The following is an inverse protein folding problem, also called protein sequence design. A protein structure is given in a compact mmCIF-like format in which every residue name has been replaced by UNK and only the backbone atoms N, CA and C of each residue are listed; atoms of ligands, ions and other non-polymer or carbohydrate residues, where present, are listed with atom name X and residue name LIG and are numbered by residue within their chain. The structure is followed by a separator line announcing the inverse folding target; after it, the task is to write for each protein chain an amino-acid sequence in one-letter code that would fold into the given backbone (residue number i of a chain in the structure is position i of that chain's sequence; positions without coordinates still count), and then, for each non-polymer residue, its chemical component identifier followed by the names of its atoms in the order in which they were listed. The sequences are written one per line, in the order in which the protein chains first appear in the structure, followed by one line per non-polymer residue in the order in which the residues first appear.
data_IF_482150339661
#
_entry.id   IF_482150339661
#
_cell.length_a   1.000
_cell.length_b   1.000
_cell.length_c   1.000
_cell.angle_alpha   90.00
_cell.angle_beta   90.00
_cell.angle_gamma   90.00
#
_symmetry.space_group_name_H-M   'P 1'
#
loop_
_entity.id
_entity.type
_entity.pdbx_description
1 polymer ?
#
# COMPACT_ATOMS: atom_id res chain seq x y z
N UNK A 1 18.43 -17.21 15.76
CA UNK A 1 18.73 -17.05 13.97
C UNK A 1 17.96 -18.55 13.28
N UNK A 2 17.85 -19.19 13.49
CA UNK A 2 17.07 -20.65 12.91
C UNK A 2 15.88 -20.22 12.70
N UNK A 3 14.96 -19.05 13.72
CA UNK A 3 13.66 -19.02 13.60
C UNK A 3 13.35 -17.66 12.59
N UNK A 4 14.18 -16.63 12.35
CA UNK A 4 14.60 -15.79 11.57
C UNK A 4 14.54 -16.05 9.91
N UNK A 5 15.35 -17.21 9.91
CA UNK A 5 15.73 -17.69 8.49
C UNK A 5 14.40 -18.10 7.94
N UNK A 6 14.10 -18.85 9.06
CA UNK A 6 12.77 -19.60 8.49
C UNK A 6 11.65 -18.60 7.91
N UNK A 7 11.69 -17.75 8.88
CA UNK A 7 10.49 -17.02 8.48
C UNK A 7 10.49 -16.17 7.15
N UNK A 8 12.02 -15.67 6.81
CA UNK A 8 12.59 -15.19 5.54
C UNK A 8 12.26 -15.79 4.64
N UNK A 9 12.26 -17.33 4.54
CA UNK A 9 12.31 -18.26 3.38
C UNK A 9 10.85 -18.63 3.03
N UNK A 10 10.17 -18.57 4.05
CA UNK A 10 8.83 -18.57 3.68
C UNK A 10 8.44 -16.91 3.03
N UNK A 11 8.19 -16.23 3.32
CA UNK A 11 8.49 -14.88 2.84
C UNK A 11 8.69 -14.93 1.37
N UNK A 12 10.00 -15.33 1.39
CA UNK A 12 10.43 -14.72 0.22
C UNK A 12 9.91 -16.14 -0.98
N UNK A 13 9.72 -17.17 -0.78
CA UNK A 13 8.56 -18.52 -1.29
C UNK A 13 8.02 -17.94 -2.19
N UNK A 14 6.66 -16.74 -0.65
CA UNK A 14 5.42 -16.19 -1.01
C UNK A 14 5.82 -14.89 -2.28
N UNK A 15 6.91 -14.90 -1.76
CA UNK A 15 6.99 -13.08 -3.00
C UNK A 15 7.38 -13.76 -4.24
N UNK A 16 8.02 -14.93 -4.57
CA UNK A 16 7.92 -15.17 -5.91
C UNK A 16 7.05 -15.69 -6.53
N UNK A 17 5.79 -16.64 -5.34
CA UNK A 17 4.54 -17.39 -5.93
C UNK A 17 3.28 -16.33 -5.80
N UNK A 18 3.22 -15.45 -5.11
CA UNK A 18 1.78 -14.42 -5.48
C UNK A 18 1.78 -13.78 -5.98
N UNK A 19 0.87 -14.19 -7.19
CA UNK A 19 0.25 -13.15 -8.26
C UNK A 19 -1.06 -12.42 -7.89
N UNK A 20 -1.41 -11.60 -8.94
CA UNK A 20 -3.31 -11.64 -8.93
C UNK A 20 -3.34 -10.35 -7.67
N UNK A 21 -2.61 -9.47 -7.06
CA UNK A 21 -2.74 -8.28 -6.43
C UNK A 21 -3.22 -8.61 -5.09
N UNK A 22 -3.67 -7.31 -4.00
CA UNK A 22 -3.64 -7.57 -2.78
C UNK A 22 -4.80 -8.85 -2.29
N UNK A 23 -5.74 -9.29 -2.56
CA UNK A 23 -6.67 -10.03 -2.37
C UNK A 23 -6.34 -11.95 -2.42
N UNK A 24 -5.56 -11.77 -3.56
CA UNK A 24 -5.37 -12.86 -4.28
C UNK A 24 -3.71 -13.37 -2.73
N UNK A 25 -3.33 -12.42 -2.72
CA UNK A 25 -2.06 -12.73 -1.63
C UNK A 25 -2.51 -12.93 -0.29
N UNK A 26 -3.63 -12.24 0.14
CA UNK A 26 -4.60 -12.44 1.36
C UNK A 26 -4.45 -13.93 1.36
N UNK A 27 -5.09 -14.54 0.02
CA UNK A 27 -5.55 -16.05 -0.17
C UNK A 27 -4.03 -17.17 -0.08
N UNK A 28 -3.04 -16.46 -0.42
CA UNK A 28 -2.35 -17.21 -0.43
C UNK A 28 -1.24 -17.41 0.93
N UNK A 29 -1.43 -16.10 1.95
CA UNK A 29 -1.19 -15.82 3.53
C UNK A 29 -1.88 -16.70 4.01
N UNK A 30 -3.27 -16.50 4.07
CA UNK A 30 -3.93 -17.20 4.70
C UNK A 30 -4.05 -19.17 4.26
N UNK A 31 -3.68 -19.62 3.46
CA UNK A 31 -3.53 -20.75 3.17
C UNK A 31 -2.36 -21.12 3.60
N UNK A 32 -1.25 -20.06 3.62
CA UNK A 32 0.23 -20.95 4.06
C UNK A 32 -0.08 -20.67 5.97
N UNK A 33 0.17 -19.48 6.22
CA UNK A 33 -0.09 -18.64 7.81
C UNK A 33 -1.40 -19.52 8.92
N UNK A 34 -2.20 -19.63 8.17
CA UNK A 34 -3.65 -20.16 8.63
C UNK A 34 -3.41 -21.93 8.69
N UNK A 35 -3.61 -22.45 7.42
CA UNK A 35 -4.10 -23.21 7.12
C UNK A 35 -3.07 -24.38 7.39
N UNK A 36 -1.55 -23.96 6.81
CA UNK A 36 -0.62 -24.99 6.73
C UNK A 36 -0.14 -24.87 8.18
N UNK A 37 0.26 -23.52 8.60
CA UNK A 37 1.13 -23.46 9.97
C UNK A 37 0.85 -23.48 10.65
N UNK A 38 -0.53 -23.27 11.17
CA UNK A 38 -1.68 -22.59 12.41
C UNK A 38 -0.78 -21.60 13.19
N UNK A 39 -0.07 -20.74 12.37
CA UNK A 39 0.56 -19.40 13.25
C UNK A 39 -0.73 -18.86 13.69
N UNK A 40 -1.49 -18.57 13.27
CA UNK A 40 -2.56 -17.79 13.24
C UNK A 40 -3.94 -18.37 13.41
N UNK A 41 -5.00 -18.11 14.17
CA UNK A 41 -6.25 -18.61 13.92
C UNK A 41 -7.03 -18.16 12.85
N UNK A 42 -8.24 -18.27 12.53
CA UNK A 42 -8.81 -17.67 11.76
C UNK A 42 -9.69 -16.53 12.08
N UNK A 43 -9.34 -16.25 12.93
CA UNK A 43 -10.11 -14.39 14.02
C UNK A 43 -8.86 -13.95 13.92
N UNK A 44 -7.83 -14.43 14.35
CA UNK A 44 -6.21 -13.71 14.11
C UNK A 44 -6.33 -13.18 12.83
N UNK A 45 -5.79 -14.31 12.09
CA UNK A 45 -5.82 -13.57 10.77
C UNK A 45 -6.92 -12.36 10.16
N UNK A 46 -8.09 -12.51 10.27
CA UNK A 46 -9.18 -11.80 9.89
C UNK A 46 -8.87 -10.41 10.70
N UNK A 47 -8.48 -10.37 11.65
CA UNK A 47 -8.55 -9.35 12.61
C UNK A 47 -7.76 -8.32 11.78
N UNK A 48 -6.31 -9.06 11.70
CA UNK A 48 -4.83 -7.93 11.38
C UNK A 48 -5.27 -7.65 9.61
N UNK A 49 -6.04 -8.64 8.56
CA UNK A 49 -6.36 -7.97 7.36
C UNK A 49 -7.39 -7.06 7.59
N UNK A 50 -8.36 -6.76 8.46
CA UNK A 50 -9.16 -5.97 8.70
C UNK A 50 -8.42 -4.56 9.48
N UNK A 51 -7.43 -4.87 10.21
CA UNK A 51 -6.75 -3.42 10.71
C UNK A 51 -5.86 -3.01 9.08
N UNK A 52 -5.55 -4.17 8.82
CA UNK A 52 -4.09 -3.40 7.40
C UNK A 52 -5.54 -2.78 6.09
N UNK A 53 -6.71 -3.56 5.81
CA UNK A 53 -7.60 -2.53 4.87
C UNK A 53 -8.07 -0.76 5.51
N UNK A 54 -8.16 -0.85 6.79
CA UNK A 54 -8.37 0.11 7.31
C UNK A 54 -7.20 1.27 7.91
N UNK A 55 -6.19 1.00 7.53
CA UNK A 55 -5.16 1.71 7.75
C UNK A 55 -4.44 1.88 6.18
N UNK A 56 -3.93 3.30 6.34
CA UNK A 56 -3.78 3.83 4.52
C UNK A 56 -2.52 2.15 4.31
N UNK A 57 -2.19 2.12 3.13
CA UNK A 57 -1.15 1.97 2.47
C UNK A 57 -1.31 -0.01 1.82
N UNK A 58 -0.12 -0.17 1.38
CA UNK A 58 -0.28 -2.04 0.93
C UNK A 58 -0.44 -3.27 1.53
N UNK A 59 -2.16 -3.27 1.19
CA UNK A 59 -2.31 -3.97 2.57
C UNK A 59 -2.15 -5.27 2.51
N UNK A 60 -1.40 -5.89 1.21
CA UNK A 60 -0.86 -7.11 1.50
C UNK A 60 0.65 -7.16 1.88
N UNK A 61 1.66 -6.03 1.60
CA UNK A 61 2.46 -5.71 2.41
C UNK A 61 2.40 -5.84 4.06
N UNK A 62 1.25 -4.81 4.30
CA UNK A 62 1.03 -4.72 5.52
C UNK A 62 0.80 -5.76 6.56
N UNK A 63 -0.08 -6.54 5.85
CA UNK A 63 -0.34 -7.52 6.82
C UNK A 63 0.59 -9.22 6.92
N UNK A 64 2.04 -9.10 6.15
CA UNK A 64 2.68 -9.95 5.58
C UNK A 64 3.46 -8.88 6.89
N UNK A 65 4.18 -7.53 7.22
CA UNK A 65 4.44 -7.14 8.06
C UNK A 65 3.87 -7.60 9.26
N UNK A 66 2.79 -7.52 9.46
CA UNK A 66 1.71 -7.79 10.74
C UNK A 66 2.00 -9.00 11.56
N UNK A 67 1.94 -10.47 10.24
CA UNK A 67 2.48 -11.55 10.61
C UNK A 67 3.77 -11.56 10.89
N UNK A 68 4.76 -11.18 10.61
CA UNK A 68 5.88 -11.58 11.10
C UNK A 68 6.32 -10.76 12.66
N UNK A 69 5.01 -9.73 12.78
CA UNK A 69 5.41 -8.92 13.82
C UNK A 69 4.81 -9.82 15.01
N UNK A 70 3.59 -10.55 14.91
CA UNK A 70 2.95 -11.04 15.95
C UNK A 70 3.83 -12.48 15.72
N UNK A 71 4.44 -13.03 14.93
CA UNK A 71 5.76 -14.26 14.99
C UNK A 71 6.75 -13.57 15.41
N UNK A 72 7.22 -12.74 15.45
CA UNK A 72 8.71 -12.37 16.07
C UNK A 72 9.31 -10.75 16.35
N UNK A 73 8.17 -10.40 16.57
CA UNK A 73 8.18 -8.99 16.85
C UNK A 73 8.57 -8.34 15.54
N UNK A 74 8.75 -7.10 15.59
CA UNK A 74 9.23 -5.92 14.85
C UNK A 74 10.57 -6.64 13.92
N UNK A 75 11.19 -7.27 14.17
CA UNK A 75 12.29 -7.29 13.61
C UNK A 75 11.36 -8.69 12.74
N UNK A 76 11.06 -9.52 13.10
CA UNK A 76 10.05 -10.56 12.54
C UNK A 76 9.35 -10.05 11.56
N UNK A 77 8.93 -8.55 11.33
CA UNK A 77 8.18 -7.81 10.65
C UNK A 77 9.10 -7.65 9.67
N UNK A 78 10.06 -6.69 9.97
CA UNK A 78 11.08 -6.47 8.82
C UNK A 78 11.57 -7.47 7.94
N UNK A 79 11.60 -8.79 8.59
CA UNK A 79 12.04 -10.05 7.88
C UNK A 79 11.05 -10.80 7.08
N UNK A 80 9.74 -10.76 7.32
CA UNK A 80 8.75 -11.20 6.42
C UNK A 80 8.18 -9.92 5.23
N UNK A 81 8.51 -8.74 5.47
CA UNK A 81 8.61 -7.77 4.60
C UNK A 81 9.57 -7.83 3.35
N UNK A 82 10.96 -7.86 4.03
CA UNK A 82 12.31 -8.36 2.95
C UNK A 82 11.61 -9.53 2.29
N UNK A 83 11.56 -10.83 2.63
CA UNK A 83 10.94 -11.69 2.22
C UNK A 83 10.57 -12.01 0.62
N UNK A 84 8.93 -11.42 0.86
CA UNK A 84 7.79 -11.04 0.51
C UNK A 84 7.81 -10.15 -0.84
N UNK A 85 8.95 -9.15 -0.45
CA UNK A 85 9.08 -7.90 -1.16
C UNK A 85 10.44 -7.92 -2.55
N UNK A 86 11.25 -8.67 -1.71
CA UNK A 86 12.53 -8.28 -2.53
C UNK A 86 12.22 -9.30 -3.55
N UNK A 87 11.94 -10.35 -3.99
CA UNK A 87 11.85 -10.90 -5.20
C UNK A 87 11.21 -9.98 -6.46
N UNK A 88 10.61 -9.18 -6.14
CA UNK A 88 9.54 -8.01 -7.09
C UNK A 88 10.61 -6.80 -7.07
N UNK A 89 11.11 -6.48 -6.08
CA UNK A 89 12.50 -5.35 -6.26
C UNK A 89 13.20 -5.61 -7.23
N UNK A 90 13.87 -6.72 -7.04
CA UNK A 90 15.39 -7.19 -7.86
C UNK A 90 14.32 -7.18 -9.52
N UNK A 91 13.55 -7.88 -9.47
CA UNK A 91 13.04 -8.27 -10.90
C UNK A 91 13.05 -6.54 -11.42
N UNK A 92 12.31 -5.73 -10.85
CA UNK A 92 11.53 -4.94 -11.54
C UNK A 92 13.24 -3.77 -11.50
N UNK A 93 14.19 -3.68 -10.94
CA UNK A 93 15.63 -2.99 -10.77
C UNK A 93 15.99 -3.64 -12.22
N UNK A 94 16.50 -5.15 -12.04
CA UNK A 94 17.10 -5.24 -13.23
C UNK A 94 16.54 -5.05 -14.45
N UNK A 95 15.09 -4.96 -14.39
CA UNK A 95 14.39 -4.56 -15.71
C UNK A 95 15.11 -3.28 -16.14
N UNK A 96 14.60 -2.00 -15.18
CA UNK A 96 14.62 -0.86 -15.11
C UNK A 96 16.05 -0.65 -15.79
N UNK A 97 17.43 -1.22 -14.99
CA UNK A 97 18.91 -1.30 -14.89
C UNK A 97 18.91 -1.38 -17.07
N UNK A 98 18.14 -2.70 -17.36
CA UNK A 98 18.47 -3.28 -19.01
C UNK A 98 17.83 -1.71 -20.05
N UNK A 99 16.44 -1.54 -19.22
CA UNK A 99 15.75 -0.86 -20.05
C UNK A 99 16.66 0.57 -20.71
N UNK A 100 17.43 1.30 -19.90
CA UNK A 100 18.06 2.31 -19.57
C UNK A 100 19.65 1.86 -20.53
N UNK A 101 20.23 1.17 -20.47
CA UNK A 101 21.44 0.78 -20.80
C UNK A 101 21.58 -0.15 -22.15
N UNK A 102 20.66 -0.84 -22.89
CA UNK A 102 20.13 -1.50 -23.61
C UNK A 102 19.56 -0.88 -25.16
N UNK A 103 20.21 -0.76 -25.92
CA UNK A 103 19.33 -0.31 -26.92
C UNK A 103 18.43 -1.58 -27.93
N UNK A 104 18.13 -2.42 -26.83
CA UNK A 104 17.53 -3.70 -27.47
C UNK A 104 16.20 -3.08 -28.05
N UNK A 105 15.28 -3.56 -28.89
CA UNK A 105 14.21 -4.00 -29.40
C UNK A 105 13.09 -4.25 -28.41
N UNK A 106 12.69 -3.04 -28.18
CA UNK A 106 11.28 -3.14 -26.44
C UNK A 106 10.07 -3.90 -27.28
N UNK A 107 10.05 -3.86 -28.62
CA UNK A 107 8.53 -4.00 -29.16
C UNK A 107 7.96 -5.13 -28.61
N UNK A 108 8.15 -6.26 -27.57
CA UNK A 108 7.31 -6.83 -26.64
C UNK A 108 7.06 -5.92 -25.78
N UNK A 109 7.83 -5.16 -25.53
CA UNK A 109 6.85 -3.79 -24.08
C UNK A 109 5.84 -3.22 -24.59
N UNK A 110 5.92 -3.05 -25.61
CA UNK A 110 4.19 -2.30 -26.59
C UNK A 110 3.20 -3.50 -26.33
N UNK A 111 3.73 -4.48 -26.63
CA UNK A 111 2.94 -5.90 -26.17
C UNK A 111 2.18 -5.60 -24.94
N UNK A 112 3.20 -5.46 -23.40
CA UNK A 112 2.92 -5.47 -22.28
C UNK A 112 1.94 -4.00 -21.97
N UNK A 113 2.44 -3.19 -22.57
CA UNK A 113 1.64 -1.51 -22.54
C UNK A 113 0.09 -1.59 -22.86
N UNK A 114 -0.30 -2.60 -24.00
CA UNK A 114 -1.32 -2.85 -23.88
C UNK A 114 -2.43 -3.71 -23.05
N UNK A 115 -1.85 -4.66 -22.38
CA UNK A 115 -1.50 -5.94 -21.34
C UNK A 115 -2.11 -4.82 -20.25
N UNK A 116 -1.30 -3.84 -19.65
CA UNK A 116 -1.05 -2.63 -18.70
C UNK A 116 -2.49 -2.10 -18.67
N UNK A 117 -2.79 -1.53 -20.12
CA UNK A 117 -4.39 -0.76 -19.98
C UNK A 117 -5.23 -1.63 -19.64
N UNK A 118 -5.46 -2.89 -20.30
CA UNK A 118 -6.12 -3.82 -19.94
C UNK A 118 -6.30 -4.40 -18.29
N UNK A 119 -5.26 -4.47 -17.80
CA UNK A 119 -5.95 -4.60 -16.70
C UNK A 119 -5.78 -3.13 -15.70
N UNK A 120 -5.55 -2.30 -16.10
CA UNK A 120 -6.13 -0.81 -15.25
C UNK A 120 -7.45 -0.64 -15.41
N UNK A 121 -8.01 -1.10 -16.65
CA UNK A 121 -8.93 -0.97 -16.93
C UNK A 121 -10.17 -1.84 -16.18
N UNK A 122 -9.76 -3.30 -16.08
CA UNK A 122 -10.05 -4.80 -15.48
C UNK A 122 -10.24 -3.76 -13.79
N UNK A 123 -8.93 -3.34 -13.12
CA UNK A 123 -8.74 -2.61 -11.73
C UNK A 123 -9.73 -1.41 -11.56
N UNK A 124 -9.81 -0.75 -12.77
CA UNK A 124 -11.01 0.62 -12.22
C UNK A 124 -12.54 -0.18 -12.39
N UNK A 125 -12.48 -0.93 -13.17
CA UNK A 125 -13.81 -1.84 -13.01
C UNK A 125 -14.14 -2.66 -11.36
N UNK A 126 -13.55 -3.31 -11.21
CA UNK A 126 -13.22 -4.30 -9.92
C UNK A 126 -13.49 -3.44 -8.59
N UNK A 127 -12.35 -2.00 -8.64
CA UNK A 127 -12.85 -1.04 -7.55
C UNK A 127 -14.56 -0.40 -7.57
N UNK A 128 -14.82 -0.06 -8.99
CA UNK A 128 -15.85 0.25 -9.24
C UNK A 128 -16.64 -0.73 -8.24
N UNK A 129 -17.25 -1.58 -8.91
CA UNK A 129 -18.10 -2.65 -8.53
C UNK A 129 -17.87 -2.59 -6.99
N UNK A 130 -16.72 -2.42 -6.50
CA UNK A 130 -15.94 -3.39 -4.75
C UNK A 130 -16.69 -2.02 -4.04
N UNK A 131 -16.38 -0.52 -4.57
CA UNK A 131 -16.48 0.57 -4.25
C UNK A 131 -17.50 0.98 -4.04
N UNK A 132 -18.83 0.96 -5.11
CA UNK A 132 -19.69 2.01 -5.16
C UNK A 132 -21.15 0.32 -5.44
N UNK A 133 -21.25 -0.43 -4.11
CA UNK A 133 -22.51 -1.35 -4.06
C UNK A 133 -23.53 -1.09 -4.34
N UNK A 134 -24.11 -0.24 -3.69
CA UNK A 134 -25.38 0.59 -3.57
C UNK A 134 -25.48 1.90 -4.84
N UNK A 135 -26.63 2.24 -5.16
CA UNK A 135 -26.86 3.58 -5.74
C UNK A 135 -27.05 4.67 -4.97
N UNK A 136 -27.13 4.65 -3.63
CA UNK A 136 -26.51 5.91 -2.74
C UNK A 136 -25.01 5.95 -3.20
N UNK A 137 -24.42 5.00 -2.69
CA UNK A 137 -22.68 5.37 -2.79
C UNK A 137 -22.69 5.77 -4.48
N UNK A 138 -22.69 4.89 -5.42
CA UNK A 138 -22.57 5.62 -6.63
C UNK A 138 -22.70 7.04 -7.19
N UNK A 139 -24.21 7.36 -6.74
CA UNK A 139 -24.69 9.05 -6.74
C UNK A 139 -23.58 9.72 -5.92
N UNK A 140 -23.01 9.05 -4.40
CA UNK A 140 -22.49 10.63 -3.71
C UNK A 140 -20.91 10.08 -4.76
N UNK A 141 -20.35 8.95 -5.54
CA UNK A 141 -19.10 9.36 -6.16
C UNK A 141 -19.47 10.00 -7.61
N UNK A 142 -20.45 10.29 -7.97
CA UNK A 142 -20.39 10.67 -8.91
C UNK A 142 -20.83 12.40 -8.70
N UNK A 143 -20.90 12.89 -7.53
CA UNK A 143 -21.16 14.07 -7.19
C UNK A 143 -19.56 14.68 -6.69
N UNK A 144 -18.69 13.32 -6.19
CA UNK A 144 -17.12 13.52 -5.70
C UNK A 144 -16.55 14.09 -6.91
N UNK A 145 -17.01 13.25 -8.08
CA UNK A 145 -16.68 13.13 -9.23
C UNK A 145 -16.59 14.64 -9.82
N UNK A 146 -17.77 14.83 -10.34
CA UNK A 146 -18.37 16.40 -10.64
C UNK A 146 -17.82 17.18 -10.05
N UNK A 147 -17.61 17.84 -8.87
CA UNK A 147 -17.59 18.67 -7.95
C UNK A 147 -15.55 18.15 -7.96
N UNK A 148 -15.10 17.53 -8.03
CA UNK A 148 -13.32 17.79 -8.56
C UNK A 148 -13.24 18.00 -10.14
N UNK A 149 -13.87 17.37 -10.78
CA UNK A 149 -13.34 17.37 -12.43
C UNK A 149 -13.69 19.49 -12.65
N UNK A 150 -14.94 19.68 -11.67
CA UNK A 150 -15.20 20.94 -12.40
C UNK A 150 -14.55 22.03 -11.55
N UNK A 151 -14.10 21.64 -10.05
CA UNK A 151 -13.27 22.47 -9.43
C UNK A 151 -11.95 22.03 -9.05
N UNK A 152 -11.05 21.97 -10.29
CA UNK A 152 -9.96 21.23 -9.96
C UNK A 152 -8.59 22.05 -8.97
N UNK A 153 -8.90 22.25 -8.21
CA UNK A 153 -8.46 22.59 -6.93
C UNK A 153 -8.14 21.53 -6.27
N UNK A 154 -6.77 20.92 -5.26
CA UNK A 154 -6.63 19.98 -4.13
C UNK A 154 -7.91 20.11 -2.63
N UNK A 155 -8.49 21.27 -2.42
CA UNK A 155 -8.79 21.31 -1.59
C UNK A 155 -10.45 20.85 -1.60
N UNK A 156 -10.44 20.71 -3.40
CA UNK A 156 -12.13 20.50 -3.59
C UNK A 156 -12.32 18.78 -3.52
N UNK A 157 -11.03 17.94 -3.47
CA UNK A 157 -11.19 16.45 -3.03
C UNK A 157 -11.42 16.29 -1.20
N UNK A 158 -10.63 17.38 -0.68
CA UNK A 158 -11.15 17.19 0.89
C UNK A 158 -11.88 17.21 0.93
N UNK A 159 -12.79 18.87 1.06
CA UNK A 159 -13.91 18.78 1.53
C UNK A 159 -15.18 17.78 0.64
N UNK A 160 -14.84 17.64 -0.52
CA UNK A 160 -16.13 16.46 -0.65
C UNK A 160 -15.87 15.16 -0.17
N UNK A 161 -14.95 14.76 0.32
CA UNK A 161 -14.75 13.40 1.04
C UNK A 161 -15.07 13.97 2.68
N UNK A 162 -14.66 14.96 2.84
CA UNK A 162 -15.34 15.12 4.63
C UNK A 162 -16.79 15.18 4.06
N UNK A 163 -17.70 16.25 2.86
CA UNK A 163 -19.07 15.96 3.12
C UNK A 163 -19.60 15.20 3.01
N UNK A 164 -19.21 14.14 2.06
CA UNK A 164 -19.26 12.64 1.90
C UNK A 164 -19.63 11.82 2.80
N UNK A 165 -18.66 11.99 3.75
CA UNK A 165 -18.23 11.25 5.02
C UNK A 165 -18.69 11.49 6.29
N UNK A 166 -18.97 12.88 6.19
CA UNK A 166 -20.38 13.21 7.48
C UNK A 166 -21.69 13.09 6.99
N UNK A 167 -22.27 12.92 5.45
CA UNK A 167 -23.32 12.48 5.44
C UNK A 167 -23.04 10.81 5.66
N UNK A 168 -21.98 9.89 5.19
CA UNK A 168 -22.22 8.73 5.12
C UNK A 168 -22.40 7.88 7.00
N UNK A 169 -22.59 8.75 7.68
CA UNK A 169 -22.36 8.39 9.06
C UNK A 169 -24.05 8.40 9.82
N UNK A 170 -24.90 9.34 8.87
CA UNK A 170 -26.36 9.62 8.87
C UNK A 170 -26.95 8.38 8.06
N UNK A 171 -26.22 8.06 6.51
CA UNK A 171 -27.02 7.30 6.33
C UNK A 171 -27.02 5.79 5.84
N UNK A 172 -26.20 4.79 6.72
CA UNK A 172 -25.64 3.76 7.00
C UNK A 172 -25.70 2.63 8.04
N UNK A 173 -27.17 2.12 8.06
CA UNK A 173 -27.85 1.14 9.31
C UNK A 173 -26.48 0.27 9.57
N UNK A 174 -26.40 -0.41 10.41
CA UNK A 174 -25.89 -1.21 11.40
C UNK A 174 -26.31 -2.61 11.41
N UNK A 175 -25.09 -3.32 10.91
CA UNK A 175 -25.52 -4.90 11.61
C UNK A 175 -24.32 -5.23 12.27
N UNK A 176 -24.87 -6.07 13.36
CA UNK A 176 -24.00 -6.63 14.21
C UNK A 176 -23.25 -7.88 14.19
N UNK A 177 -21.85 -7.42 14.31
CA UNK A 177 -21.24 -8.76 14.25
C UNK A 177 -20.64 -8.95 15.79
N UNK A 178 -20.92 -10.88 16.11
CA UNK A 178 -20.21 -10.95 17.55
C UNK A 178 -18.36 -10.79 17.38
N UNK A 179 -18.32 -9.91 18.66
CA UNK A 179 -16.50 -9.56 18.90
C UNK A 179 -15.84 -10.96 19.07
N UNK A 180 -14.77 -11.73 18.74
CA UNK A 180 -13.84 -12.81 19.68
C UNK A 180 -12.57 -11.60 20.10
N UNK A 181 -12.59 -11.83 21.21
CA UNK A 181 -11.11 -10.80 21.66
C UNK A 181 -9.85 -11.85 21.62
N UNK A 182 -8.72 -11.15 20.93
CA UNK A 182 -7.79 -11.69 20.31
C UNK A 182 -6.59 -10.84 20.39
N UNK A 183 -5.69 -11.38 21.35
CA UNK A 183 -4.43 -11.39 21.72
C UNK A 183 -3.64 -11.10 20.59
N UNK A 184 -3.33 -10.72 19.75
CA UNK A 184 -2.61 -10.98 18.71
C UNK A 184 -0.98 -10.05 19.10
N UNK A 185 -0.74 -9.33 19.28
CA UNK A 185 0.68 -8.36 19.41
C UNK A 185 0.93 -8.00 20.72
N UNK A 186 2.00 -7.41 21.23
CA UNK A 186 3.03 -7.68 22.10
C UNK A 186 3.88 -6.33 22.48
N UNK A 187 3.43 -4.73 21.52
CA UNK A 187 3.97 -3.88 21.43
C UNK A 187 3.73 -3.17 22.64
N UNK A 188 4.88 -2.61 22.87
CA UNK A 188 5.14 -1.65 23.98
C UNK A 188 4.26 0.07 23.15
N UNK A 189 3.50 0.60 24.24
CA UNK A 189 2.75 1.57 23.61
C UNK A 189 3.46 2.52 23.71
N UNK A 190 4.90 3.00 24.43
CA UNK A 190 6.13 4.12 24.26
C UNK A 190 6.70 3.97 22.68
N UNK A 191 6.21 2.87 22.21
CA UNK A 191 6.77 2.16 20.55
C UNK A 191 6.13 3.03 19.71
N UNK A 192 4.57 2.52 19.83
CA UNK A 192 3.51 2.76 19.10
C UNK A 192 3.46 4.34 19.54
N UNK A 193 3.59 4.81 19.92
CA UNK A 193 3.47 6.79 20.29
C UNK A 193 4.58 7.64 19.38
N UNK A 194 5.80 6.54 19.63
CA UNK A 194 6.98 7.33 18.97
C UNK A 194 6.89 7.13 17.10
N UNK A 195 6.15 5.97 17.11
CA UNK A 195 5.97 5.55 15.29
C UNK A 195 5.01 6.46 14.84
N UNK A 196 4.20 6.81 15.56
CA UNK A 196 2.91 8.16 15.54
C UNK A 196 3.25 8.89 15.43
N UNK A 197 4.31 9.69 16.61
CA UNK A 197 4.91 10.79 15.93
C UNK A 197 5.63 10.75 14.66
N UNK A 198 6.46 9.52 14.51
CA UNK A 198 7.66 9.91 13.70
C UNK A 198 6.54 9.51 12.32
N UNK A 199 5.30 9.13 12.00
CA UNK A 199 4.90 9.35 11.19
C UNK A 199 4.54 10.77 10.50
N UNK A 200 3.60 11.21 11.48
CA UNK A 200 3.37 12.57 11.42
C UNK A 200 4.39 13.48 10.83
N UNK A 201 5.29 13.76 12.19
CA UNK A 201 6.76 14.21 11.80
C UNK A 201 7.23 14.13 10.29
N UNK A 202 7.46 13.19 9.61
CA UNK A 202 7.83 12.95 8.56
C UNK A 202 6.68 13.18 7.44
N UNK A 203 5.56 13.34 7.91
CA UNK A 203 4.72 13.95 6.77
C UNK A 203 4.47 14.89 6.68
N UNK A 204 4.77 15.68 7.52
CA UNK A 204 4.91 16.99 7.69
C UNK A 204 6.31 17.82 7.31
N UNK A 205 7.52 17.43 7.49
CA UNK A 205 8.77 17.92 7.48
C UNK A 205 9.15 17.65 5.89
N UNK A 206 8.36 16.22 5.33
CA UNK A 206 9.31 16.26 4.01
C UNK A 206 8.68 17.02 3.21
N UNK A 207 7.83 17.19 2.54
CA UNK A 207 6.80 18.67 1.70
C UNK A 207 7.32 19.98 1.85
N UNK A 208 7.82 20.17 3.34
CA UNK A 208 8.36 21.66 3.95
C UNK A 208 9.60 21.23 3.29
N UNK A 209 10.65 20.96 3.91
CA UNK A 209 12.04 20.05 2.92
C UNK A 209 12.60 20.38 1.74
N UNK A 210 11.34 19.56 0.85
CA UNK A 210 11.01 19.52 -0.54
C UNK A 210 10.54 20.82 -1.16
N UNK A 211 9.89 21.40 -0.47
CA UNK A 211 9.62 22.80 -0.95
C UNK A 211 10.89 24.07 -1.08
N UNK A 212 11.74 23.54 0.15
CA UNK A 212 12.94 24.69 0.41
C UNK A 212 13.87 23.96 -0.63
N UNK A 213 13.87 22.78 -0.97
CA UNK A 213 15.12 22.08 -1.41
C UNK A 213 15.33 21.84 -2.72
N UNK A 214 16.40 22.50 -3.92
CA UNK A 214 15.99 21.60 -5.31
C UNK A 214 16.78 19.82 -5.12
N UNK A 215 16.96 19.58 -4.39
CA UNK A 215 17.60 18.43 -4.43
C UNK A 215 16.15 17.06 -4.89
N UNK A 216 16.46 16.31 -6.11
CA UNK A 216 15.83 15.24 -6.65
C UNK A 216 15.69 14.26 -5.38
N UNK A 217 16.23 13.83 -5.16
CA UNK A 217 16.08 12.85 -3.32
C UNK A 217 15.56 13.17 -2.61
N UNK A 218 15.31 14.68 -1.79
CA UNK A 218 14.25 15.26 -1.03
C UNK A 218 12.83 14.94 -1.77
N UNK A 219 13.18 15.30 -3.00
CA UNK A 219 11.74 15.18 -3.71
C UNK A 219 11.08 13.93 -3.97
N UNK A 220 11.99 13.21 -4.27
CA UNK A 220 12.05 11.51 -4.38
C UNK A 220 11.19 10.58 -3.36
N UNK A 221 12.10 11.12 -1.80
CA UNK A 221 11.75 10.64 -0.61
C UNK A 221 10.21 11.34 -0.11
N UNK A 222 9.69 12.34 -0.65
CA UNK A 222 8.47 13.27 0.00
C UNK A 222 7.48 12.75 -0.57
N UNK A 223 7.54 12.48 -2.36
CA UNK A 223 6.40 12.06 -2.97
C UNK A 223 6.07 10.11 -2.47
N UNK A 224 7.12 9.98 -2.56
CA UNK A 224 6.81 8.47 -2.41
C UNK A 224 6.31 7.80 -1.09
N UNK A 225 7.17 8.86 -0.14
CA UNK A 225 6.65 8.49 1.56
C UNK A 225 4.87 9.15 1.50
N UNK A 226 4.56 10.39 0.86
CA UNK A 226 3.68 11.09 0.91
C UNK A 226 2.20 9.81 0.19
N UNK A 227 2.51 9.27 -1.05
CA UNK A 227 1.78 8.73 -1.95
C UNK A 227 1.47 7.23 -1.11
N UNK A 228 3.00 6.63 -0.42
CA UNK A 228 2.69 5.60 0.76
C UNK A 228 1.76 6.24 1.47
N UNK A 229 1.46 6.95 2.46
CA UNK A 229 0.46 7.22 3.20
C UNK A 229 -0.99 7.65 3.56
N UNK A 230 -1.08 8.36 1.73
CA UNK A 230 -2.13 8.36 1.88
C UNK A 230 -3.16 7.55 0.77
N UNK A 231 -2.56 6.34 0.53
CA UNK A 231 -3.22 5.29 -0.76
C UNK A 231 -4.44 4.61 0.66
N UNK A 232 -5.40 4.33 0.53
CA UNK A 232 -6.75 3.19 0.60
C UNK A 232 -6.74 2.50 0.05
N UNK A 233 -7.54 1.27 0.24
CA UNK A 233 -7.95 0.55 -0.67
C UNK A 233 -7.26 -0.42 -2.07
N UNK A 234 -6.02 -0.58 -1.59
CA UNK A 234 -5.20 -1.36 -2.32
C UNK A 234 -4.34 -0.70 -3.33
N UNK A 235 -3.64 -1.68 -4.10
CA UNK A 235 -2.30 -1.31 -4.63
C UNK A 235 -2.46 -0.62 -5.88
N UNK A 236 -3.87 -0.06 -6.54
CA UNK A 236 -4.01 0.41 -8.16
C UNK A 236 -4.21 1.74 -7.52
N UNK A 237 -4.33 1.67 -6.53
CA UNK A 237 -4.99 3.63 -5.93
C UNK A 237 -3.53 4.32 -5.88
N UNK A 238 -2.56 3.92 -5.68
CA UNK A 238 -1.22 4.76 -5.81
C UNK A 238 -0.38 5.00 -6.89
N UNK A 239 -1.55 4.67 -7.54
CA UNK A 239 -0.80 4.73 -9.28
C UNK A 239 -1.16 6.22 -9.80
N UNK A 240 -2.64 6.67 -9.53
CA UNK A 240 -2.91 8.41 -9.86
C UNK A 240 -1.87 9.26 -8.77
N UNK A 241 -1.08 8.55 -7.88
CA UNK A 241 -0.68 9.69 -6.77
C UNK A 241 1.13 9.83 -7.45
N UNK A 242 1.36 8.22 -7.94
CA UNK A 242 2.88 8.45 -8.45
C UNK A 242 2.68 8.83 -9.55
N UNK A 243 1.73 9.02 -10.40
CA UNK A 243 1.69 9.24 -11.85
C UNK A 243 1.61 11.24 -11.58
N UNK A 244 1.16 11.48 -10.93
CA UNK A 244 1.02 13.48 -10.53
C UNK A 244 2.59 13.87 -10.15
N UNK A 245 2.83 13.08 -9.17
CA UNK A 245 3.94 13.12 -8.53
C UNK A 245 5.12 13.30 -9.67
N UNK A 246 5.52 12.00 -10.47
CA UNK A 246 6.61 11.77 -10.96
C UNK A 246 6.66 12.38 -12.48
N UNK A 247 5.37 12.06 -13.05
CA UNK A 247 4.75 12.42 -14.24
C UNK A 247 4.88 13.70 -14.71
N UNK A 248 3.58 14.40 -13.62
CA UNK A 248 3.38 15.62 -13.54
C UNK A 248 3.95 16.60 -13.01
N UNK A 249 5.43 15.83 -12.36
CA UNK A 249 6.35 16.80 -11.65
C UNK A 249 7.66 16.63 -12.82
N UNK A 250 7.12 16.08 -14.02
CA UNK A 250 8.16 16.21 -14.52
C UNK A 250 9.70 15.54 -14.63
N UNK A 251 9.85 14.14 -13.66
CA UNK A 251 10.79 13.75 -12.91
C UNK A 251 11.31 12.11 -13.84
N UNK A 252 10.05 11.85 -14.66
CA UNK A 252 10.12 10.60 -15.12
C UNK A 252 9.10 10.79 -16.74
N UNK A 253 9.24 10.26 -17.62
CA UNK A 253 8.68 10.23 -18.97
C UNK A 253 7.21 9.70 -18.33
N UNK A 254 6.05 9.87 -19.13
CA UNK A 254 5.05 8.99 -19.27
C UNK A 254 5.30 7.87 -20.04
N UNK A 255 6.16 7.70 -20.99
CA UNK A 255 6.77 6.06 -21.80
C UNK A 255 6.93 5.24 -20.64
N UNK A 256 7.89 5.94 -19.63
CA UNK A 256 9.02 5.14 -18.32
C UNK A 256 7.55 4.84 -18.06
N UNK A 257 7.09 5.65 -17.17
CA UNK A 257 5.59 5.26 -16.38
C UNK A 257 5.21 3.90 -16.96
N UNK A 258 4.66 3.90 -17.26
CA UNK A 258 4.24 3.07 -18.68
C UNK A 258 4.16 1.79 -18.28
N UNK A 259 5.50 1.92 -19.22
CA UNK A 259 6.38 0.66 -19.22
C UNK A 259 6.87 0.21 -18.14
N UNK A 260 7.00 0.56 -16.77
CA UNK A 260 7.28 -0.01 -15.54
C UNK A 260 6.16 0.11 -14.89
N UNK A 261 5.02 0.67 -15.22
CA UNK A 261 4.35 -0.45 -14.22
C UNK A 261 3.77 -1.52 -15.01
N UNK A 262 3.37 -1.74 -16.76
CA UNK A 262 3.11 -3.09 -17.35
C UNK A 262 4.29 -3.92 -16.82
N UNK A 263 5.42 -4.02 -16.13
CA UNK A 263 6.15 -4.26 -16.04
C UNK A 263 5.77 -5.47 -14.40
N UNK A 264 5.32 -4.07 -13.79
CA UNK A 264 5.08 -4.41 -12.30
C UNK A 264 3.73 -5.71 -12.32
N UNK A 265 2.83 -5.10 -13.49
CA UNK A 265 1.73 -6.63 -13.59
C UNK A 265 2.46 -7.31 -13.78
N UNK A 266 3.57 -7.97 -14.80
CA UNK A 266 4.20 -9.11 -14.77
C UNK A 266 4.47 -9.86 -13.83
N UNK A 267 5.13 -9.13 -12.71
CA UNK A 267 6.14 -9.44 -11.40
C UNK A 267 5.28 -10.36 -10.67
N UNK A 268 5.64 -11.43 -9.77
CA UNK A 268 4.77 -11.42 -8.49
C UNK A 268 5.38 -10.54 -7.50
N UNK A 269 3.84 -10.83 -6.18
CA UNK A 269 4.25 -9.56 -5.29
C UNK A 269 3.59 -8.53 -5.07
N UNK A 270 4.02 -7.62 -4.33
CA UNK A 270 3.00 -6.30 -3.93
C UNK A 270 3.24 -5.22 -5.08
N UNK A 271 2.29 -4.52 -5.77
CA UNK A 271 2.33 -3.64 -6.92
C UNK A 271 3.33 -2.39 -6.46
N UNK A 272 3.00 -1.95 -4.95
CA UNK A 272 4.01 -0.97 -4.62
C UNK A 272 5.54 -0.81 -4.86
N UNK A 273 6.25 -2.22 -5.21
CA UNK A 273 7.30 -2.49 -5.65
C UNK A 273 7.73 -1.74 -7.15
N UNK A 274 6.27 -1.22 -7.98
CA UNK A 274 6.76 -0.39 -8.95
C UNK A 274 7.52 0.74 -8.55
N UNK A 275 7.29 1.32 -6.99
CA UNK A 275 8.30 2.69 -6.66
C UNK A 275 9.79 2.26 -7.07
N UNK A 276 10.23 0.99 -7.08
CA UNK A 276 11.63 0.46 -6.91
C UNK A 276 12.26 0.85 -7.95
N UNK A 277 11.11 0.40 -9.29
CA UNK A 277 11.37 0.94 -10.48
C UNK A 277 11.35 2.04 -11.43
N UNK A 278 10.44 2.84 -10.45
CA UNK A 278 10.93 4.45 -10.68
C UNK A 278 11.86 4.90 -9.89
N UNK A 279 12.20 4.76 -8.52
CA UNK A 279 13.46 5.22 -8.06
C UNK A 279 14.65 4.26 -8.59
N UNK A 280 14.41 3.24 -9.65
CA UNK A 280 16.12 3.09 -10.66
C UNK A 280 15.88 3.91 -11.76
N UNK A 281 15.08 4.03 -12.23
CA UNK A 281 14.83 5.28 -13.54
C UNK A 281 15.29 6.38 -13.06
N UNK A 282 15.09 6.96 -12.28
CA UNK A 282 16.08 8.54 -11.67
C UNK A 282 17.11 8.22 -11.15
N UNK A 283 17.57 7.31 -10.55
CA UNK A 283 18.64 7.33 -9.61
C UNK A 283 19.70 5.81 -9.28
N UNK A 284 19.46 4.90 -10.21
CA UNK A 284 19.65 3.73 -10.72
C UNK A 284 19.80 3.04 -9.41
N UNK A 285 20.37 1.74 -8.41
CA UNK A 285 20.00 1.07 -7.93
C UNK A 285 20.19 1.61 -6.57
N UNK A 286 20.60 2.78 -6.19
CA UNK A 286 20.45 3.33 -5.10
C UNK A 286 18.73 4.05 -4.63
N UNK A 287 18.40 5.11 -6.10
CA UNK A 287 17.34 5.47 -6.03
C UNK A 287 15.84 4.16 -5.77
N UNK A 288 16.14 2.99 -6.28
CA UNK A 288 15.31 1.97 -6.12
C UNK A 288 15.42 1.41 -4.21
N UNK A 289 16.09 1.35 -3.78
CA UNK A 289 16.27 0.97 -1.94
C UNK A 289 15.95 2.14 -1.50
N UNK A 290 16.04 3.50 -2.01
CA UNK A 290 15.60 4.89 -1.02
C UNK A 290 13.77 4.54 -1.76
N UNK A 291 13.37 4.71 -2.36
CA UNK A 291 11.75 4.61 -3.27
C UNK A 291 11.05 3.44 -1.96
N UNK A 292 12.08 1.89 -2.09
CA UNK A 292 11.18 1.10 -2.18
C UNK A 292 11.00 1.92 -0.48
N UNK A 293 11.78 1.70 0.50
CA UNK A 293 12.04 2.31 1.92
C UNK A 293 10.83 3.35 2.35
N UNK A 294 10.95 4.58 0.87
CA UNK A 294 9.59 5.61 1.12
C UNK A 294 8.64 5.48 1.10
N UNK A 295 8.26 4.83 -0.20
CA UNK A 295 6.76 4.17 0.26
C UNK A 295 6.21 3.04 0.99
N UNK A 296 7.01 2.24 1.46
CA UNK A 296 6.07 1.32 2.46
C UNK A 296 6.67 1.98 3.66
N UNK A 297 7.29 2.64 4.21
CA UNK A 297 7.99 2.89 5.94
C UNK A 297 6.54 3.76 6.59
N UNK A 298 5.60 4.71 5.49
CA UNK A 298 4.41 5.47 6.03
C UNK A 298 3.66 4.05 6.59
N UNK A 299 3.51 3.16 5.99
CA UNK A 299 2.49 2.06 6.36
C UNK A 299 3.11 1.15 7.33
N UNK A 300 4.58 1.09 7.70
CA UNK A 300 4.78 0.51 8.70
C UNK A 300 4.95 0.84 9.86
N UNK A 301 4.81 2.53 9.92
CA UNK A 301 4.91 3.05 11.66
C UNK A 301 3.40 3.61 11.43
N UNK A 302 2.36 3.60 10.81
CA UNK A 302 0.99 3.62 11.04
C UNK A 302 0.74 1.84 12.00
N UNK A 303 0.99 1.33 11.39
CA UNK A 303 0.98 -0.37 11.83
C UNK A 303 1.43 -0.21 13.01
N UNK A 304 2.45 0.09 13.25
CA UNK A 304 2.83 -0.51 14.67
C UNK A 304 2.51 0.67 15.56
N UNK A 305 2.57 1.79 15.03
CA UNK A 305 1.38 2.86 15.74
C UNK A 305 0.49 2.44 16.48
N UNK A 306 -0.42 2.12 15.90
CA UNK A 306 -1.86 1.79 15.92
C UNK A 306 -1.77 0.34 17.06
N UNK A 307 -0.91 -0.86 16.47
CA UNK A 307 -1.36 -2.12 17.18
C UNK A 307 -1.27 -1.86 18.54
N UNK A 308 -1.10 -1.31 19.58
CA UNK A 308 -1.21 -1.42 20.92
C UNK A 308 -2.23 -0.64 21.24
N UNK A 309 -2.95 -0.11 20.44
CA UNK A 309 -4.20 0.52 20.84
C UNK A 309 -5.36 0.02 20.47
N UNK A 310 -5.70 -0.83 19.17
CA UNK A 310 -6.37 -1.35 18.55
C UNK A 310 -7.25 -2.05 19.19
N UNK A 311 -6.78 -2.75 20.18
CA UNK A 311 -7.90 -3.61 21.23
C UNK A 311 -8.90 -2.53 21.72
N UNK A 312 -8.55 -1.52 22.16
CA UNK A 312 -9.33 -0.22 22.59
C UNK A 312 -10.10 0.86 21.77
N UNK A 313 -9.68 0.90 20.74
CA UNK A 313 -10.35 0.99 19.37
C UNK A 313 -11.78 0.44 18.69
N UNK A 314 -10.94 -1.04 18.99
CA UNK A 314 -12.10 -1.82 18.13
C UNK A 314 -13.34 -2.41 19.55
N UNK A 315 -13.09 -1.59 20.84
CA UNK A 315 -13.96 -2.10 22.02
C UNK A 315 -14.53 -0.82 21.88
N UNK A 316 -14.20 0.23 21.66
CA UNK A 316 -14.98 1.66 21.58
C UNK A 316 -16.66 1.41 20.48
N UNK A 317 -17.39 1.48 20.62
CA UNK A 317 -19.16 1.41 19.71
C UNK A 317 -18.90 2.54 18.79
N UNK A 318 -18.01 3.90 18.71
CA UNK A 318 -18.22 5.05 18.02
C UNK A 318 -17.07 4.90 17.08
N UNK A 319 -16.20 4.06 17.36
CA UNK A 319 -15.19 4.14 16.49
C UNK A 319 -15.48 2.68 15.66
N UNK A 320 -15.96 2.44 15.75
CA UNK A 320 -16.45 0.71 15.25
C UNK A 320 -17.32 1.16 14.50
N UNK A 321 -18.74 2.39 14.31
CA UNK A 321 -19.17 2.92 12.97
C UNK A 321 -17.99 3.55 12.20
N UNK A 322 -17.17 4.36 12.16
CA UNK A 322 -16.40 5.28 11.55
C UNK A 322 -15.65 3.66 10.91
N UNK A 323 -14.75 2.42 11.25
CA UNK A 323 -14.02 1.55 10.63
C UNK A 323 -14.84 0.67 9.78
N UNK A 324 -16.52 0.98 9.73
CA UNK A 324 -16.95 0.36 8.30
C UNK A 324 -17.59 1.48 7.20
N UNK A 325 -16.99 2.56 7.53
CA UNK A 325 -17.72 3.49 6.52
C UNK A 325 -16.41 3.90 5.75
#
# INVERSE_FOLDING_TARGET
MKGYVHLFLIALRLGCTSFGGPTAHLGYFYDEYVKRRQWLTDAQYTHLVALCQFLPGPASSQVGFGIGVAKAGLIGGIISFLGFTLPSVLILVIFASLLQTSGMDMSWVNGLKIVAVAVVLNAILGMAQKLLPDMKTKLFALFTLVVTVLIAHPASQVLALTLVGLIGLFVFKHEQGETTQVRLFQIRRSVGISALILFFSLLIVLPIANALSESSWIAMIDHFYRSGALVFGGGHVVLPLLEGAFVGGKMISADDFITGYALAQAVPGPLFTFASYIGTVMSGWLGAIVATLAIFLPAFLLLVGVLPFWERVQNNMHMRKILKG
#
